data_IF_576747451958
#
_entry.id   IF_576747451958
#
_cell.length_a   1.000
_cell.length_b   1.000
_cell.length_c   1.000
_cell.angle_alpha   90.00
_cell.angle_beta   90.00
_cell.angle_gamma   90.00
#
_symmetry.space_group_name_H-M   'P 1'
#
loop_
_entity.id
_entity.type
_entity.pdbx_description
1 polymer ?
#
# COMPACT_ATOMS: atom_id res chain seq x y z
N UNK A 1 -2.18 20.30 -8.16
CA UNK A 1 -0.99 20.29 -7.99
C UNK A 1 -0.67 20.55 -6.86
N UNK A 2 0.77 19.64 -6.31
CA UNK A 2 0.81 19.39 -4.75
C UNK A 2 1.73 20.84 -4.79
N UNK A 3 1.42 21.65 -3.40
CA UNK A 3 2.31 22.77 -3.32
C UNK A 3 3.79 22.70 -3.39
N UNK A 4 5.03 23.36 -3.44
CA UNK A 4 6.00 23.20 -2.85
C UNK A 4 6.29 23.16 -1.46
N UNK A 5 5.63 23.63 -0.29
CA UNK A 5 5.18 23.14 0.82
C UNK A 5 4.70 21.26 1.22
N UNK A 6 4.17 21.09 0.21
CA UNK A 6 4.01 19.52 0.25
C UNK A 6 4.78 18.96 0.53
N UNK A 7 5.91 19.29 -1.25
CA UNK A 7 6.91 18.77 -1.33
C UNK A 7 7.98 18.22 -0.75
N UNK A 8 8.75 19.77 0.03
CA UNK A 8 9.04 19.97 1.23
C UNK A 8 9.31 18.55 2.46
N UNK A 9 7.59 19.11 3.05
CA UNK A 9 7.54 18.40 3.98
C UNK A 9 7.54 17.21 3.61
N UNK A 10 7.12 16.38 2.59
CA UNK A 10 7.24 14.83 2.62
C UNK A 10 8.38 14.63 2.76
N UNK A 11 9.50 15.14 1.83
CA UNK A 11 11.51 14.96 2.07
C UNK A 11 12.00 15.13 3.43
N UNK A 12 11.39 16.03 3.84
CA UNK A 12 11.60 15.97 5.48
C UNK A 12 11.45 15.06 6.21
N UNK A 13 10.14 14.49 6.05
CA UNK A 13 9.64 13.44 6.91
C UNK A 13 10.35 12.08 6.16
N UNK A 14 10.78 12.06 5.00
CA UNK A 14 11.46 10.91 4.25
C UNK A 14 12.80 10.59 4.83
N UNK A 15 13.28 11.96 5.45
CA UNK A 15 14.97 11.94 6.18
C UNK A 15 14.64 11.71 7.64
N UNK A 16 13.42 11.39 8.20
CA UNK A 16 13.71 11.70 9.51
C UNK A 16 12.55 10.42 10.59
N UNK A 17 12.48 9.61 9.44
CA UNK A 17 11.56 8.25 10.02
C UNK A 17 10.22 8.49 10.62
N UNK A 18 9.58 9.96 10.14
CA UNK A 18 8.63 10.50 10.91
C UNK A 18 7.77 9.94 11.06
N UNK A 19 6.61 9.59 12.04
CA UNK A 19 5.53 8.97 11.88
C UNK A 19 4.46 9.86 11.70
N UNK A 20 3.69 9.75 10.81
CA UNK A 20 2.67 9.92 10.29
C UNK A 20 1.58 10.46 11.79
N UNK A 21 1.50 11.98 12.00
CA UNK A 21 0.35 11.96 13.08
C UNK A 21 -0.63 12.36 13.03
N UNK A 22 -1.69 12.37 14.11
CA UNK A 22 -3.00 12.46 13.75
C UNK A 22 -3.39 13.83 13.32
N UNK A 23 -3.05 14.82 12.89
CA UNK A 23 -2.68 16.34 12.29
C UNK A 23 -2.43 15.97 10.95
N UNK A 24 -1.78 15.12 10.35
CA UNK A 24 -1.41 14.88 9.70
C UNK A 24 -2.36 14.11 8.48
N UNK A 25 -3.09 13.27 8.96
CA UNK A 25 -3.99 12.70 9.13
C UNK A 25 -5.62 13.41 8.88
N UNK A 26 -5.65 14.77 10.02
CA UNK A 26 -7.38 15.62 9.94
C UNK A 26 -6.82 16.58 8.32
N UNK A 27 -5.42 16.60 8.16
CA UNK A 27 -4.79 17.82 7.12
C UNK A 27 -5.43 17.47 5.62
N UNK A 28 -5.29 15.78 5.50
CA UNK A 28 -5.61 15.62 4.14
C UNK A 28 -6.87 14.82 4.15
N UNK A 29 -7.44 14.95 5.63
CA UNK A 29 -9.00 14.51 5.53
C UNK A 29 -9.84 15.58 4.69
N UNK A 30 -9.16 16.92 5.72
CA UNK A 30 -9.60 18.04 5.09
C UNK A 30 -9.41 18.89 4.02
N UNK A 31 -8.91 18.35 3.31
CA UNK A 31 -8.87 18.72 1.43
C UNK A 31 -9.65 17.99 0.57
N UNK A 32 -10.36 18.29 -0.01
CA UNK A 32 -11.14 17.81 -1.21
C UNK A 32 -10.23 16.84 -2.23
N UNK A 33 -9.14 16.33 -1.48
CA UNK A 33 -8.00 15.71 -2.79
C UNK A 33 -7.88 14.41 -2.16
N UNK A 34 -9.23 13.66 -3.00
CA UNK A 34 -9.61 12.50 -2.88
C UNK A 34 -8.79 11.49 -3.29
N UNK A 35 -6.94 11.70 -3.14
CA UNK A 35 -6.23 10.85 -3.31
C UNK A 35 -6.12 9.70 -2.30
N UNK A 36 -5.74 8.45 -2.94
CA UNK A 36 -6.00 6.94 -2.04
C UNK A 36 -4.82 7.01 -1.49
N UNK A 37 -4.62 6.50 -0.35
CA UNK A 37 -3.06 6.41 -0.04
C UNK A 37 -2.70 5.01 -0.26
N UNK A 38 -1.66 4.37 -0.68
CA UNK A 38 -0.29 3.53 -1.34
C UNK A 38 0.43 3.42 -0.37
N UNK A 39 0.28 1.83 0.62
CA UNK A 39 1.77 1.98 1.85
C UNK A 39 2.59 1.25 0.66
N UNK A 40 3.87 1.35 0.59
CA UNK A 40 5.23 0.66 -0.29
C UNK A 40 5.89 0.16 0.99
N UNK A 41 5.79 -1.04 0.43
CA UNK A 41 6.80 -1.91 1.29
C UNK A 41 8.18 -2.57 1.00
N UNK A 42 9.05 -1.91 1.04
CA UNK A 42 10.33 -2.48 0.61
C UNK A 42 11.64 -2.25 1.13
N UNK A 43 12.79 -3.64 1.42
CA UNK A 43 13.66 -2.99 2.58
C UNK A 43 14.62 -2.30 1.24
N UNK A 44 14.32 -2.40 0.31
CA UNK A 44 15.66 -1.58 -0.90
C UNK A 44 15.30 -0.11 -0.84
N UNK A 45 15.90 0.83 -0.85
CA UNK A 45 15.15 2.07 -1.12
C UNK A 45 15.13 3.00 -2.80
N UNK A 46 16.00 1.87 -3.30
CA UNK A 46 15.68 2.01 -4.91
C UNK A 46 14.46 1.30 -5.07
N UNK A 47 13.96 0.22 -4.87
CA UNK A 47 12.21 -0.21 -5.62
C UNK A 47 11.12 1.09 -5.09
N UNK A 48 11.21 1.13 -3.78
CA UNK A 48 10.35 2.28 -3.15
C UNK A 48 10.68 3.36 -4.04
N UNK A 49 12.03 4.10 -4.43
CA UNK A 49 12.40 5.15 -5.35
C UNK A 49 11.56 5.05 -6.63
N UNK A 50 11.58 3.80 -7.06
CA UNK A 50 10.82 3.41 -8.65
C UNK A 50 9.15 3.59 -8.42
N UNK A 51 8.89 2.67 -7.16
CA UNK A 51 7.32 2.89 -7.21
C UNK A 51 6.88 4.28 -7.07
N UNK A 52 7.59 4.67 -6.50
CA UNK A 52 7.39 6.15 -5.62
C UNK A 52 6.51 7.31 -7.52
N UNK A 53 8.06 7.15 -7.52
CA UNK A 53 7.84 7.98 -9.17
C UNK A 53 6.92 7.55 -9.95
N UNK A 54 6.59 6.11 -9.77
CA UNK A 54 5.64 6.03 -11.16
C UNK A 54 4.21 6.11 -10.55
N UNK A 55 3.75 6.13 -8.96
CA UNK A 55 2.38 6.45 -8.14
C UNK A 55 2.46 7.77 -7.62
N UNK A 56 3.45 8.61 -7.39
CA UNK A 56 3.30 10.07 -6.80
C UNK A 56 2.30 11.09 -7.32
N UNK A 57 2.16 10.93 -8.32
CA UNK A 57 1.07 11.76 -9.21
C UNK A 57 -0.45 11.47 -8.90
N UNK A 58 -0.87 10.52 -8.95
CA UNK A 58 -1.89 10.12 -8.81
C UNK A 58 -2.43 9.56 -7.25
N UNK A 59 -1.33 9.00 -6.50
CA UNK A 59 -1.90 8.56 -5.21
C UNK A 59 -1.19 9.02 -4.18
N UNK A 60 -1.49 8.75 -2.55
CA UNK A 60 -0.46 9.59 -1.74
C UNK A 60 0.30 8.42 -1.20
N UNK A 61 1.27 8.41 -1.06
CA UNK A 61 2.35 7.16 -0.90
C UNK A 61 2.82 7.50 0.61
N UNK A 62 2.94 6.20 1.29
CA UNK A 62 3.58 5.86 2.89
C UNK A 62 4.57 5.18 2.00
N UNK A 63 6.18 4.94 2.98
CA UNK A 63 6.70 4.10 2.50
C UNK A 63 7.08 3.18 4.15
N UNK A 64 7.30 1.52 4.15
CA UNK A 64 8.28 1.22 5.20
C UNK A 64 9.16 0.25 4.63
N UNK A 65 9.99 0.47 5.59
CA UNK A 65 11.13 -0.32 5.27
C UNK A 65 11.62 -2.04 5.61
N UNK A 66 10.22 -2.12 6.39
CA UNK A 66 10.50 -3.51 6.84
C UNK A 66 8.86 -4.23 6.47
N UNK A 67 8.90 -5.84 7.44
CA UNK A 67 7.46 -5.77 7.58
C UNK A 67 6.78 -5.38 9.23
N UNK A 68 7.87 -5.67 10.00
CA UNK A 68 7.14 -4.43 11.40
C UNK A 68 6.62 -3.33 10.87
N UNK A 69 7.35 -2.42 10.43
CA UNK A 69 6.18 -1.03 10.26
C UNK A 69 5.59 -1.00 9.54
N UNK A 70 5.43 -1.89 8.36
CA UNK A 70 3.96 -2.51 7.88
C UNK A 70 2.97 -2.69 8.90
N UNK A 71 3.07 -3.59 9.67
CA UNK A 71 2.41 -3.84 10.62
C UNK A 71 1.56 -2.64 11.50
N UNK A 72 3.04 -1.76 11.75
CA UNK A 72 2.28 -0.29 12.88
C UNK A 72 1.70 0.44 11.88
N UNK A 73 2.36 0.68 10.67
CA UNK A 73 1.29 0.92 9.68
C UNK A 73 -0.29 0.95 9.41
N UNK A 74 -0.62 -0.80 9.29
CA UNK A 74 -1.60 -0.80 9.46
C UNK A 74 -2.40 -0.52 10.62
N UNK A 75 -1.99 -1.17 12.13
CA UNK A 75 -2.18 -0.71 13.26
C UNK A 75 -2.96 0.84 13.61
N UNK A 76 -2.07 1.59 12.79
CA UNK A 76 -2.09 3.01 13.10
C UNK A 76 -3.49 3.94 11.99
N UNK A 77 -3.70 3.12 10.87
CA UNK A 77 -4.19 3.54 9.79
C UNK A 77 -5.25 3.03 9.88
N UNK A 78 -5.50 1.60 9.26
CA UNK A 78 -6.38 0.66 9.22
C UNK A 78 -6.54 1.07 7.52
N UNK A 79 -8.08 1.09 7.26
CA UNK A 79 -8.57 0.92 6.07
C UNK A 79 -8.70 2.88 5.69
N UNK A 80 -7.56 3.27 6.31
CA UNK A 80 -7.59 4.85 5.57
C UNK A 80 -6.54 4.02 4.61
N UNK A 81 -5.84 3.32 4.63
CA UNK A 81 -4.42 2.53 3.19
C UNK A 81 -5.40 1.91 2.72
N UNK A 82 -5.32 2.02 1.19
CA UNK A 82 -6.51 1.88 -0.07
C UNK A 82 -5.59 0.33 -0.29
N UNK A 83 -4.46 0.17 -0.40
CA UNK A 83 -3.73 -0.87 -1.01
C UNK A 83 -2.33 -1.07 -0.38
N UNK A 84 -1.75 -1.82 -0.15
CA UNK A 84 -0.59 -2.16 -0.04
C UNK A 84 0.64 -2.91 -1.33
N UNK A 85 1.94 -2.63 -1.46
CA UNK A 85 2.90 -3.03 -2.07
C UNK A 85 3.44 -3.82 -1.37
N UNK A 86 3.29 -4.95 -1.62
CA UNK A 86 4.37 -5.66 -0.58
C UNK A 86 5.25 -6.71 -1.14
N UNK A 87 6.86 -6.10 -0.76
CA UNK A 87 7.80 -6.88 -1.50
C UNK A 87 7.86 -8.92 -0.49
N UNK A 88 7.86 -9.37 -1.14
CA UNK A 88 8.12 -10.88 -0.85
C UNK A 88 9.55 -10.99 -0.10
N UNK A 89 10.49 -10.73 -0.18
CA UNK A 89 11.92 -11.01 0.35
C UNK A 89 12.16 -9.78 1.21
N UNK A 90 12.41 -10.16 2.54
CA UNK A 90 12.70 -8.71 3.45
C UNK A 90 13.11 -9.71 4.78
N UNK A 91 14.06 -8.96 5.52
CA UNK A 91 14.83 -9.79 6.77
C UNK A 91 13.99 -9.71 8.41
N UNK A 92 13.73 -10.29 8.74
CA UNK A 92 13.15 -10.67 9.50
C UNK A 92 11.92 -11.25 9.62
N UNK A 93 10.36 -9.84 9.38
CA UNK A 93 9.02 -10.19 8.88
C UNK A 93 9.25 -10.37 7.25
N UNK A 94 9.03 -11.10 6.68
CA UNK A 94 8.62 -11.20 5.12
C UNK A 94 7.73 -10.77 4.54
N UNK A 95 6.98 -11.03 3.57
CA UNK A 95 5.93 -10.64 3.38
C UNK A 95 4.82 -11.88 3.50
N UNK A 96 5.23 -12.96 3.68
CA UNK A 96 4.38 -13.91 3.84
C UNK A 96 3.91 -13.79 5.12
N UNK A 97 4.52 -13.59 6.09
CA UNK A 97 4.72 -13.35 7.58
C UNK A 97 3.67 -12.00 7.81
N UNK A 98 3.80 -10.85 6.74
CA UNK A 98 2.66 -10.21 6.80
C UNK A 98 1.23 -10.33 6.57
N UNK A 99 1.36 -11.27 5.34
CA UNK A 99 0.18 -11.55 4.49
C UNK A 99 -0.95 -13.02 5.75
N UNK A 100 -0.09 -13.72 6.76
CA UNK A 100 -0.82 -14.48 7.44
C UNK A 100 -1.03 -13.59 8.92
N UNK A 101 -0.43 -12.14 9.13
CA UNK A 101 -1.07 -11.55 10.05
C UNK A 101 -2.10 -10.47 9.71
N UNK A 102 -1.96 -10.25 8.95
CA UNK A 102 -3.24 -9.88 8.16
C UNK A 102 -4.52 -10.60 7.69
N UNK A 103 -4.58 -11.61 7.45
CA UNK A 103 -5.54 -12.63 7.34
C UNK A 103 -5.62 -12.75 8.51
N UNK A 104 -5.15 -13.05 9.55
CA UNK A 104 -5.85 -13.71 11.32
C UNK A 104 -6.34 -12.41 11.77
N UNK A 105 -5.90 -11.12 11.75
CA UNK A 105 -6.40 -10.16 12.21
C UNK A 105 -7.67 -9.52 11.40
N UNK A 106 -7.81 -10.06 10.43
CA UNK A 106 -9.01 -9.80 9.42
C UNK A 106 -8.76 -8.68 8.26
N UNK A 107 -7.55 -8.01 7.99
CA UNK A 107 -7.03 -6.91 7.25
C UNK A 107 -7.34 -7.31 6.06
N UNK A 108 -7.27 -8.31 5.36
CA UNK A 108 -7.06 -8.54 3.95
C UNK A 108 -8.54 -8.57 3.26
N UNK A 109 -10.21 -8.72 4.35
CA UNK A 109 -11.21 -7.85 3.71
C UNK A 109 -11.32 -6.42 3.43
N UNK A 110 -10.11 -5.78 4.06
CA UNK A 110 -10.65 -4.49 3.54
C UNK A 110 -8.98 -3.47 3.11
N UNK A 111 -7.78 -3.89 3.17
CA UNK A 111 -6.95 -3.71 2.13
C UNK A 111 -6.39 -4.59 1.49
N UNK A 112 -6.24 -4.52 0.24
CA UNK A 112 -6.36 -5.26 -1.08
C UNK A 112 -4.32 -5.57 -1.17
N UNK A 113 -3.55 -6.29 -1.28
CA UNK A 113 -2.61 -6.55 -1.16
C UNK A 113 -1.93 -6.99 -2.95
N UNK A 114 -0.97 -6.07 -2.92
CA UNK A 114 -0.09 -6.63 -4.22
C UNK A 114 1.59 -6.89 -3.92
N UNK A 115 1.55 -8.21 -4.26
CA UNK A 115 2.92 -8.76 -3.69
C UNK A 115 4.21 -8.51 -4.89
N UNK A 116 5.31 -8.18 -4.45
CA UNK A 116 6.11 -7.84 -5.54
C UNK A 116 7.21 -8.32 -5.11
N UNK A 117 8.08 -8.77 -6.03
CA UNK A 117 9.11 -10.18 -6.25
C UNK A 117 9.85 -10.60 -7.36
N UNK A 118 11.37 -10.80 -6.80
CA UNK A 118 12.22 -11.07 -8.48
C UNK A 118 11.81 -11.87 -8.69
N UNK A 119 11.63 -13.53 -7.38
CA UNK A 119 11.19 -14.40 -7.92
C UNK A 119 9.85 -14.70 -8.74
N UNK A 120 9.89 -15.56 -9.88
CA UNK A 120 8.34 -15.81 -10.78
C UNK A 120 8.01 -17.06 -10.75
N UNK A 121 8.68 -17.77 -9.40
CA UNK A 121 8.30 -19.40 -9.44
C UNK A 121 6.83 -19.80 -9.34
N UNK A 122 5.80 -20.42 -10.42
CA UNK A 122 4.59 -20.54 -10.22
C UNK A 122 4.09 -20.79 -8.11
N UNK A 123 4.74 -21.66 -7.80
CA UNK A 123 5.00 -22.44 -6.33
C UNK A 123 4.65 -20.87 -5.55
N UNK A 124 5.82 -19.95 -5.84
CA UNK A 124 5.77 -18.59 -4.68
C UNK A 124 4.43 -17.69 -5.07
N UNK A 125 4.31 -17.99 -6.60
CA UNK A 125 3.17 -16.46 -6.89
C UNK A 125 1.49 -17.07 -6.36
N UNK A 126 1.42 -18.57 -6.14
CA UNK A 126 0.21 -19.67 -5.71
C UNK A 126 0.45 -19.30 -4.44
N UNK A 127 1.46 -19.78 -4.26
CA UNK A 127 1.06 -19.56 -2.42
C UNK A 127 0.82 -18.19 -1.78
N UNK A 128 1.40 -16.83 -2.45
CA UNK A 128 0.87 -15.76 -2.68
C UNK A 128 -0.84 -15.60 -2.78
N UNK A 129 -1.36 -16.31 -3.50
CA UNK A 129 -2.64 -15.85 -3.85
C UNK A 129 -3.62 -16.85 -2.90
N UNK A 130 -2.82 -18.17 -2.78
CA UNK A 130 -4.06 -19.05 -1.69
C UNK A 130 -3.73 -18.12 -0.54
N UNK A 131 -2.74 -16.99 0.16
CA UNK A 131 -2.60 -16.48 1.53
C UNK A 131 -3.31 -15.28 1.42
N UNK A 132 -4.23 -14.80 0.04
CA UNK A 132 -4.70 -13.60 0.12
C UNK A 132 -4.68 -12.72 -0.50
N UNK A 133 -3.28 -12.57 -1.47
CA UNK A 133 -2.82 -11.55 -1.90
C UNK A 133 -3.92 -11.09 -3.47
N UNK A 134 -4.29 -10.04 -3.33
CA UNK A 134 -5.14 -9.74 -4.45
C UNK A 134 -4.14 -9.66 -6.03
N UNK A 135 -3.03 -9.47 -6.08
CA UNK A 135 -2.22 -9.84 -7.36
C UNK A 135 -1.33 -9.73 -7.21
N UNK A 136 -0.36 -9.60 -7.83
CA UNK A 136 1.19 -9.87 -8.35
C UNK A 136 2.06 -9.11 -8.96
N UNK A 137 3.44 -8.68 -8.75
CA UNK A 137 4.31 -7.51 -9.60
C UNK A 137 5.26 -8.10 -9.51
N UNK A 138 6.09 -9.15 -11.05
CA UNK A 138 7.62 -9.09 -10.85
C UNK A 138 8.53 -7.58 -10.98
N UNK A 139 9.66 -8.37 -10.48
CA UNK A 139 10.12 -7.39 -10.82
C UNK A 139 11.54 -7.65 -12.63
N UNK A 140 12.06 -6.82 -12.74
CA UNK A 140 12.64 -5.01 -12.72
C UNK A 140 11.20 -4.73 -13.38
N UNK A 141 10.61 -3.49 -12.06
CA UNK A 141 9.62 -3.11 -12.67
C UNK A 141 9.21 -2.72 -14.15
N UNK A 142 7.79 -2.71 -14.99
CA UNK A 142 7.17 -2.00 -15.99
C UNK A 142 6.48 -1.24 -15.49
N UNK A 143 6.73 0.12 -15.50
CA UNK A 143 6.25 1.34 -14.43
C UNK A 143 4.36 1.05 -15.19
N UNK A 144 4.22 0.79 -16.65
CA UNK A 144 2.76 0.60 -17.20
C UNK A 144 2.06 -0.75 -16.12
N UNK A 145 2.73 -1.56 -16.24
CA UNK A 145 1.92 -2.86 -15.59
C UNK A 145 1.87 -2.55 -14.03
N UNK A 146 2.48 -1.72 -13.63
CA UNK A 146 2.49 -1.26 -12.01
C UNK A 146 1.30 -0.62 -11.82
N UNK A 147 1.22 0.63 -13.00
CA UNK A 147 0.14 1.65 -12.70
C UNK A 147 -0.83 1.23 -12.80
N UNK A 148 -1.16 0.25 -13.86
CA UNK A 148 -2.44 -0.31 -14.11
C UNK A 148 -3.17 -1.13 -13.36
N UNK A 149 -2.35 -1.99 -12.53
CA UNK A 149 -2.82 -3.50 -11.59
C UNK A 149 -3.34 -2.43 -10.12
N UNK A 150 -2.18 -1.68 -9.74
CA UNK A 150 -2.33 -0.47 -8.98
C UNK A 150 -4.02 0.00 -8.94
N UNK A 151 -3.96 0.34 -10.11
CA UNK A 151 -5.26 1.12 -10.33
C UNK A 151 -6.54 0.07 -10.27
N UNK A 152 -6.62 -0.71 -11.32
CA UNK A 152 -7.86 -1.68 -11.24
C UNK A 152 -7.76 -2.16 -9.87
N UNK A 153 -7.05 -2.66 -9.10
CA UNK A 153 -7.36 -3.40 -7.98
C UNK A 153 -8.17 -1.82 -6.84
N UNK A 154 -7.42 -0.81 -6.88
CA UNK A 154 -7.82 0.20 -5.76
C UNK A 154 -9.16 1.09 -6.46
N UNK A 155 -9.85 0.50 -7.52
CA UNK A 155 -10.67 1.05 -8.06
C UNK A 155 -11.86 -0.25 -8.09
N UNK A 156 -11.40 -1.49 -7.74
CA UNK A 156 -12.08 -2.94 -7.72
C UNK A 156 -12.80 -2.97 -6.18
N UNK A 157 -11.70 -2.69 -5.21
CA UNK A 157 -12.22 -2.33 -3.83
C UNK A 157 -13.01 -1.17 -3.52
N UNK A 158 -12.68 0.05 -4.52
CA UNK A 158 -13.82 1.30 -3.97
C UNK A 158 -14.98 1.13 -4.23
N UNK A 159 -15.20 0.46 -5.38
CA UNK A 159 -17.00 0.04 -5.99
C UNK A 159 -17.45 -1.28 -4.76
N UNK A 160 -16.36 -2.16 -4.66
CA UNK A 160 -17.10 -2.79 -3.18
C UNK A 160 -17.13 -2.34 -1.98
N UNK A 161 -16.44 -1.50 -1.47
CA UNK A 161 -16.46 -0.79 -0.29
C UNK A 161 -18.19 0.26 -0.52
N UNK A 162 -18.33 0.92 -1.55
CA UNK A 162 -18.87 1.94 -1.91
C UNK A 162 -20.44 0.87 -2.25
N UNK A 163 -21.00 -0.50 -2.63
CA UNK A 163 -21.65 -1.68 -2.64
C UNK A 163 -22.14 -1.45 -1.06
N UNK A 164 -21.41 -1.78 -0.43
CA UNK A 164 -21.31 -2.62 0.99
C UNK A 164 -21.92 -1.55 1.78
N UNK A 165 -21.22 -0.14 1.39
CA UNK A 165 -22.38 0.84 2.61
C UNK A 165 -23.12 1.18 2.20
N UNK A 166 -23.68 1.48 0.68
CA UNK A 166 -24.81 1.53 0.24
C UNK A 166 -26.27 0.56 0.70
N UNK A 167 -25.73 -0.88 0.92
CA UNK A 167 -26.39 -1.88 1.59
C UNK A 167 -26.66 -1.87 2.54
N UNK A 168 -25.88 -1.43 3.78
CA UNK A 168 -26.13 -1.04 4.91
C UNK A 168 -26.91 0.18 5.29
N UNK A 169 -26.71 1.05 4.73
CA UNK A 169 -28.10 2.07 4.39
C UNK A 169 -29.47 1.69 4.32
N UNK A 170 -29.69 0.38 4.09
CA UNK A 170 -30.87 -0.13 3.38
C UNK A 170 -31.46 -1.06 4.70
N UNK A 171 -30.98 -1.21 5.61
CA UNK A 171 -31.10 -1.87 6.84
C UNK A 171 -31.42 -0.94 7.94
#
# INVERSE_FOLDING_TARGET
>A
AVSLADHLLYHAKRKKNCIFTELDHQYYSDRNDTKQAILIVDDSELNRAILYEILKDDFYLLEATNGQECIDYIKQYGSGISLILLDIIMPEIDGFDVLQWMEQEKWLDDIPVILISSEDSANIINKGFVMGASDYIKRPFDYRIVYRRVYNIIKLYAKQKRLMDLLKKQV
#
